data_IF_310343199936
#
_entry.id   IF_310343199936
#
_cell.length_a   1.000
_cell.length_b   1.000
_cell.length_c   1.000
_cell.angle_alpha   90.00
_cell.angle_beta   90.00
_cell.angle_gamma   90.00
#
_symmetry.space_group_name_H-M   'P 1'
#
loop_
_entity.id
_entity.type
_entity.pdbx_description
1 polymer ?
#
# COMPACT_ATOMS: atom_id res chain seq x y z
N UNK A 1 -7.28 -28.71 -11.20
CA UNK A 1 -6.64 -30.12 -11.96
C UNK A 1 -5.92 -31.35 -11.29
N UNK A 2 -5.73 -31.08 -9.99
CA UNK A 2 -5.30 -31.90 -9.27
C UNK A 2 -3.73 -32.66 -8.87
N UNK A 3 -2.91 -32.00 -9.54
CA UNK A 3 -1.62 -31.55 -9.05
C UNK A 3 -1.10 -30.83 -7.82
N UNK A 4 -0.05 -31.35 -7.59
CA UNK A 4 0.33 -30.78 -6.05
C UNK A 4 1.24 -29.44 -6.81
N UNK A 5 1.05 -27.92 -5.85
CA UNK A 5 1.89 -27.20 -6.02
C UNK A 5 3.27 -27.45 -6.48
N UNK A 6 4.64 -26.97 -7.01
CA UNK A 6 5.54 -27.00 -6.92
C UNK A 6 6.62 -25.84 -6.26
N UNK A 7 8.02 -26.70 -6.03
CA UNK A 7 8.44 -25.76 -4.85
C UNK A 7 10.28 -26.15 -4.98
N UNK A 8 11.12 -25.52 -4.01
CA UNK A 8 12.26 -26.17 -4.16
C UNK A 8 12.88 -27.46 -3.45
N UNK A 9 11.50 -27.65 -2.42
CA UNK A 9 11.72 -29.01 -2.01
C UNK A 9 10.62 -29.45 -1.25
N UNK A 10 10.19 -30.55 -1.52
CA UNK A 10 8.97 -31.27 -0.72
C UNK A 10 8.64 -30.91 0.60
N UNK A 11 7.44 -30.23 0.54
CA UNK A 11 6.99 -30.19 1.83
C UNK A 11 5.57 -30.72 2.14
N UNK A 12 5.83 -31.51 3.30
CA UNK A 12 3.78 -31.88 4.16
C UNK A 12 2.74 -30.94 3.84
N UNK A 13 1.78 -31.58 4.21
CA UNK A 13 0.48 -30.65 4.02
C UNK A 13 0.18 -30.40 5.58
N UNK A 14 1.12 -31.68 6.60
CA UNK A 14 0.84 -31.00 8.14
C UNK A 14 1.62 -30.09 8.58
N UNK A 15 2.76 -29.55 8.05
CA UNK A 15 3.50 -28.71 7.96
C UNK A 15 3.22 -26.97 7.52
N UNK A 16 2.98 -27.18 6.52
CA UNK A 16 2.60 -26.50 5.32
C UNK A 16 0.85 -25.87 5.00
N UNK A 17 0.46 -26.68 5.24
CA UNK A 17 -1.04 -26.70 5.27
C UNK A 17 -1.79 -26.73 3.23
N UNK A 18 -0.60 -27.50 2.50
CA UNK A 18 -0.13 -27.69 1.25
C UNK A 18 0.31 -28.75 0.72
N UNK A 19 0.34 -29.84 0.46
CA UNK A 19 1.51 -30.70 0.03
C UNK A 19 2.08 -30.31 -1.37
N UNK A 20 3.62 -30.10 -1.28
CA UNK A 20 4.48 -29.43 -2.31
C UNK A 20 5.30 -30.20 -3.28
N UNK A 21 5.26 -30.66 -3.80
CA UNK A 21 6.65 -31.27 -4.72
C UNK A 21 7.44 -30.75 -4.87
N UNK A 22 8.69 -31.16 -5.31
CA UNK A 22 9.95 -30.73 -5.15
C UNK A 22 10.32 -31.04 -6.36
N UNK A 23 10.58 -29.34 -6.83
CA UNK A 23 10.93 -29.24 -8.38
C UNK A 23 12.32 -30.61 -9.42
N UNK A 24 11.61 -30.78 -10.14
CA UNK A 24 13.34 -31.41 -11.11
C UNK A 24 13.90 -30.44 -11.64
N UNK A 25 15.30 -30.57 -12.17
CA UNK A 25 16.14 -29.63 -12.86
C UNK A 25 15.36 -29.75 -13.95
N UNK A 26 14.39 -29.98 -15.00
CA UNK A 26 13.94 -29.74 -15.80
C UNK A 26 13.05 -28.75 -15.97
N UNK A 27 12.08 -28.59 -15.04
CA UNK A 27 10.85 -27.67 -14.58
C UNK A 27 12.21 -26.70 -13.87
N UNK A 28 12.79 -26.89 -12.86
CA UNK A 28 13.72 -25.23 -13.03
C UNK A 28 14.00 -24.37 -14.19
N UNK A 29 14.48 -25.24 -14.81
CA UNK A 29 14.96 -24.75 -16.71
C UNK A 29 13.80 -24.40 -17.51
N UNK A 30 12.73 -24.97 -17.31
CA UNK A 30 11.21 -24.41 -18.18
C UNK A 30 11.03 -23.43 -17.42
N UNK A 31 10.60 -22.88 -15.88
CA UNK A 31 10.55 -21.94 -15.50
C UNK A 31 11.25 -20.91 -15.76
N UNK A 32 12.34 -21.21 -15.21
CA UNK A 32 13.49 -19.71 -16.07
C UNK A 32 13.08 -19.38 -17.63
N UNK A 33 13.14 -20.22 -18.38
CA UNK A 33 12.33 -19.98 -19.81
C UNK A 33 11.60 -19.11 -20.13
N UNK A 34 10.50 -19.70 -18.99
CA UNK A 34 9.53 -18.80 -19.09
C UNK A 34 9.22 -18.08 -18.57
N UNK A 35 10.21 -17.03 -17.69
CA UNK A 35 10.09 -15.85 -17.12
C UNK A 35 10.73 -14.46 -18.47
N UNK A 36 11.88 -15.51 -19.07
CA UNK A 36 12.39 -14.96 -20.14
C UNK A 36 11.37 -14.95 -21.21
N UNK A 37 10.64 -15.47 -21.59
CA UNK A 37 9.49 -15.43 -22.68
C UNK A 37 8.37 -14.45 -21.93
N UNK A 38 8.15 -14.55 -20.89
CA UNK A 38 7.26 -13.31 -20.31
C UNK A 38 7.56 -12.08 -20.73
N UNK A 39 9.26 -11.40 -20.24
CA UNK A 39 9.71 -10.51 -20.66
C UNK A 39 10.07 -10.17 -21.77
N UNK A 40 10.04 -10.78 -22.74
CA UNK A 40 10.03 -10.48 -24.37
C UNK A 40 8.45 -10.16 -24.50
N UNK A 41 8.09 -10.72 -24.13
CA UNK A 41 6.40 -10.42 -24.45
C UNK A 41 5.93 -9.39 -23.79
N UNK A 42 6.50 -9.06 -23.03
CA UNK A 42 6.32 -7.20 -21.92
C UNK A 42 6.82 -6.41 -23.03
N UNK A 43 7.98 -6.53 -23.15
CA UNK A 43 8.86 -5.76 -23.84
C UNK A 43 8.05 -5.53 -25.89
N UNK A 44 7.48 -6.32 -26.16
CA UNK A 44 6.72 -6.37 -27.40
C UNK A 44 5.75 -5.53 -26.70
N UNK A 45 4.76 -5.49 -25.96
CA UNK A 45 3.23 -5.13 -25.60
C UNK A 45 4.19 -3.68 -25.14
N UNK A 46 5.00 -2.89 -25.55
CA UNK A 46 5.77 -1.22 -25.11
C UNK A 46 6.06 -1.17 -23.84
N UNK A 47 6.10 -1.59 -22.94
CA UNK A 47 6.95 -1.88 -21.51
C UNK A 47 8.31 -1.42 -21.59
N UNK A 48 8.24 -0.27 -20.63
CA UNK A 48 9.84 -0.05 -20.67
C UNK A 48 10.80 -0.41 -19.86
N UNK A 49 10.50 -1.41 -18.69
CA UNK A 49 11.34 -2.24 -17.78
C UNK A 49 10.25 -3.55 -17.24
N UNK A 50 10.80 -4.04 -16.92
CA UNK A 50 10.31 -5.81 -15.92
C UNK A 50 11.06 -5.69 -15.22
N UNK A 51 10.24 -6.34 -13.88
CA UNK A 51 10.69 -6.46 -12.59
C UNK A 51 10.17 -7.74 -12.08
N UNK A 52 11.81 -8.90 -11.77
CA UNK A 52 11.64 -10.21 -11.57
C UNK A 52 10.92 -10.08 -9.80
N UNK A 53 10.10 -10.50 -9.50
CA UNK A 53 10.05 -10.71 -7.98
C UNK A 53 11.25 -12.08 -7.12
N UNK A 54 11.84 -11.54 -6.81
CA UNK A 54 12.23 -12.72 -5.95
C UNK A 54 12.43 -12.41 -4.63
N UNK A 55 11.55 -12.28 -3.80
CA UNK A 55 11.25 -11.85 -2.38
C UNK A 55 9.93 -12.08 -1.59
N UNK A 56 9.55 -12.11 -0.05
CA UNK A 56 8.03 -12.51 -0.07
C UNK A 56 7.38 -13.88 0.25
N UNK A 57 8.51 -14.98 -0.07
CA UNK A 57 8.04 -16.23 0.28
C UNK A 57 7.66 -16.94 -1.46
N UNK A 58 7.70 -16.44 -2.27
CA UNK A 58 7.57 -16.76 -3.77
C UNK A 58 8.55 -17.54 -4.47
N UNK A 59 8.32 -18.29 -5.82
CA UNK A 59 9.20 -19.24 -6.01
C UNK A 59 10.80 -18.75 -5.78
N UNK A 60 11.16 -18.05 -6.43
CA UNK A 60 12.45 -17.76 -6.43
C UNK A 60 12.65 -17.08 -4.90
N UNK A 61 12.29 -16.99 -4.12
CA UNK A 61 12.49 -16.15 -3.05
C UNK A 61 12.69 -17.62 -1.90
N UNK A 62 11.69 -18.83 -1.98
CA UNK A 62 11.66 -20.04 -1.67
C UNK A 62 12.96 -20.76 -1.99
N UNK A 63 13.41 -20.86 -3.16
CA UNK A 63 15.25 -20.97 -3.54
C UNK A 63 15.99 -20.55 -2.69
N UNK A 64 15.68 -19.26 -2.16
CA UNK A 64 17.28 -18.97 -1.59
C UNK A 64 16.75 -19.21 -0.06
N UNK A 65 15.36 -19.13 0.67
CA UNK A 65 15.44 -18.99 2.27
C UNK A 65 15.50 -20.75 2.57
N UNK A 66 16.70 -21.09 3.81
CA UNK A 66 16.24 -22.09 4.43
C UNK A 66 15.76 -22.74 5.09
N UNK A 67 14.13 -21.81 5.11
CA UNK A 67 13.09 -22.47 5.76
C UNK A 67 12.45 -23.07 4.50
N UNK A 68 12.56 -22.79 3.26
CA UNK A 68 11.82 -23.82 2.56
C UNK A 68 12.62 -24.64 1.65
N UNK A 69 14.03 -24.16 1.01
CA UNK A 69 14.92 -25.54 0.61
C UNK A 69 15.85 -25.82 1.19
N UNK A 70 15.35 -26.86 1.27
CA UNK A 70 15.95 -28.23 2.02
C UNK A 70 16.84 -29.31 1.27
N UNK A 71 16.83 -28.51 -0.46
CA UNK A 71 17.86 -29.28 -1.12
C UNK A 71 19.65 -29.69 -0.54
N UNK A 72 19.72 -30.36 -1.32
CA UNK A 72 21.56 -30.74 -0.77
C UNK A 72 21.90 -31.42 -2.21
N UNK A 73 21.55 -30.82 -2.99
CA UNK A 73 22.07 -30.83 -4.39
C UNK A 73 22.62 -29.22 -4.93
N UNK A 74 23.21 -29.04 -6.25
CA UNK A 74 23.27 -27.84 -6.71
C UNK A 74 22.28 -26.82 -6.63
N UNK A 75 21.30 -26.97 -6.49
CA UNK A 75 20.22 -25.70 -6.01
C UNK A 75 19.76 -25.56 -4.79
N UNK A 76 20.85 -25.64 -3.50
CA UNK A 76 20.34 -26.01 -2.48
C UNK A 76 21.36 -26.17 -1.55
N UNK A 77 21.70 -25.75 -0.02
CA UNK A 77 22.96 -26.14 1.14
C UNK A 77 23.25 -24.35 0.91
N UNK A 78 24.58 -24.37 0.55
CA UNK A 78 25.19 -22.49 0.20
C UNK A 78 24.24 -21.93 0.10
N UNK A 79 24.30 -20.43 0.30
CA UNK A 79 23.90 -19.11 -0.39
C UNK A 79 24.24 -19.38 -2.22
N UNK A 80 25.27 -19.57 -2.38
CA UNK A 80 25.70 -19.80 -3.85
C UNK A 80 24.91 -20.83 -4.98
N UNK A 81 24.59 -21.96 -3.97
CA UNK A 81 23.80 -22.55 -4.79
C UNK A 81 22.06 -22.33 -4.80
N UNK A 82 21.84 -21.91 -3.79
CA UNK A 82 20.91 -21.42 -3.47
C UNK A 82 20.15 -20.41 -4.25
N UNK A 83 20.93 -19.72 -4.81
CA UNK A 83 21.15 -17.91 -5.57
C UNK A 83 20.93 -18.79 -7.23
N UNK A 84 21.30 -19.93 -7.26
CA UNK A 84 21.43 -20.43 -8.88
C UNK A 84 20.19 -20.28 -9.52
N UNK A 85 18.88 -20.62 -9.05
CA UNK A 85 18.04 -20.29 -9.80
C UNK A 85 17.74 -18.86 -9.85
N UNK A 86 17.47 -18.19 -9.09
CA UNK A 86 17.68 -16.40 -9.09
C UNK A 86 18.05 -16.30 -10.20
N UNK A 87 19.82 -16.40 -10.18
CA UNK A 87 20.69 -15.93 -11.41
C UNK A 87 20.16 -16.86 -12.80
N UNK A 88 19.89 -17.63 -13.17
CA UNK A 88 19.42 -18.27 -14.06
C UNK A 88 18.12 -17.53 -14.49
N UNK A 89 17.08 -17.29 -13.90
CA UNK A 89 16.01 -16.69 -14.21
C UNK A 89 16.70 -14.96 -15.24
N UNK A 90 17.80 -14.21 -14.38
CA UNK A 90 18.08 -13.36 -14.61
C UNK A 90 18.50 -13.42 -15.76
N UNK A 91 19.84 -14.16 -16.02
CA UNK A 91 20.21 -14.64 -17.24
C UNK A 91 19.25 -14.77 -18.20
N UNK A 92 18.34 -15.79 -18.41
CA UNK A 92 17.11 -16.19 -19.46
C UNK A 92 16.30 -14.77 -19.40
N UNK A 93 15.85 -14.05 -18.57
CA UNK A 93 15.00 -12.75 -18.83
C UNK A 93 16.49 -11.60 -20.05
N UNK A 94 17.52 -11.54 -19.39
CA UNK A 94 18.54 -10.70 -20.28
C UNK A 94 18.67 -10.96 -21.44
N UNK A 95 18.84 -12.16 -21.86
CA UNK A 95 18.75 -12.68 -22.84
C UNK A 95 17.89 -12.56 -23.57
N UNK A 96 16.51 -12.79 -23.00
CA UNK A 96 15.46 -12.33 -24.10
C UNK A 96 14.66 -10.84 -24.41
N UNK A 97 14.86 -10.27 -23.95
CA UNK A 97 15.25 -8.69 -23.88
C UNK A 97 15.84 -7.63 -24.17
N UNK A 98 17.27 -8.15 -24.60
CA UNK A 98 18.50 -7.67 -24.67
C UNK A 98 19.30 -6.69 -23.65
N UNK A 99 20.53 -6.09 -23.84
CA UNK A 99 21.11 -5.12 -23.07
C UNK A 99 20.63 -3.84 -22.57
N UNK A 100 19.84 -3.12 -23.26
CA UNK A 100 19.38 -2.24 -23.53
C UNK A 100 18.45 -1.94 -22.71
N UNK A 101 17.70 -3.21 -21.94
CA UNK A 101 16.11 -2.96 -21.19
C UNK A 101 16.04 -3.40 -20.02
N UNK A 102 15.50 -2.30 -19.28
CA UNK A 102 16.13 -2.37 -17.99
C UNK A 102 15.40 -3.55 -17.06
N UNK A 103 16.47 -4.25 -15.78
CA UNK A 103 15.45 -5.23 -15.11
C UNK A 103 15.74 -5.21 -13.91
N UNK A 104 14.28 -4.36 -13.28
CA UNK A 104 14.78 -4.43 -12.03
C UNK A 104 14.66 -5.89 -11.19
N UNK A 105 14.69 -6.37 -10.25
CA UNK A 105 15.08 -7.36 -9.19
C UNK A 105 14.18 -6.95 -7.70
N UNK A 106 13.03 -7.34 -7.04
CA UNK A 106 12.73 -7.03 -6.11
C UNK A 106 12.80 -8.01 -4.97
N UNK A 107 14.21 -7.94 -3.67
CA UNK A 107 14.15 -9.16 -3.29
C UNK A 107 13.66 -8.40 -1.70
N UNK A 108 13.58 -9.67 -0.68
CA UNK A 108 13.56 -9.60 1.01
C UNK A 108 14.85 -8.83 1.41
N UNK A 109 15.34 -7.94 1.60
CA UNK A 109 16.88 -7.98 2.35
C UNK A 109 16.56 -8.06 3.87
N UNK A 110 15.22 -8.64 3.91
CA UNK A 110 15.60 -9.95 5.33
C UNK A 110 13.99 -10.52 5.23
N UNK A 111 14.10 -11.58 6.01
CA UNK A 111 12.92 -12.24 6.18
C UNK A 111 11.96 -11.83 7.18
N UNK A 112 12.61 -11.32 8.23
CA UNK A 112 12.19 -10.90 9.71
C UNK A 112 11.47 -11.83 10.03
N UNK A 113 11.43 -13.28 10.50
CA UNK A 113 11.41 -14.72 10.53
C UNK A 113 11.95 -15.04 11.35
N UNK A 114 12.46 -15.30 12.78
CA UNK A 114 12.85 -17.05 12.99
C UNK A 114 13.48 -18.33 11.97
N UNK A 115 14.62 -18.76 12.21
CA UNK A 115 15.46 -18.99 10.96
C UNK A 115 15.21 -18.93 10.45
N UNK A 116 14.74 -17.72 9.87
CA UNK A 116 15.20 -17.04 8.32
C UNK A 116 16.06 -15.91 7.88
N UNK A 117 16.77 -15.75 7.36
CA UNK A 117 17.62 -14.69 7.04
C UNK A 117 17.35 -13.63 7.15
N UNK A 118 18.84 -12.56 7.86
CA UNK A 118 18.67 -11.15 8.53
C UNK A 118 19.50 -10.78 7.34
N UNK A 119 19.75 -9.37 7.69
CA UNK A 119 20.08 -7.94 6.65
C UNK A 119 21.96 -8.60 6.12
N UNK A 120 22.88 -9.16 6.76
CA UNK A 120 23.70 -9.77 6.39
C UNK A 120 23.67 -11.06 5.36
N UNK A 121 22.69 -11.34 5.38
CA UNK A 121 22.53 -12.61 3.90
C UNK A 121 21.72 -11.84 2.81
N UNK A 122 20.78 -10.76 3.18
CA UNK A 122 20.39 -9.19 2.58
C UNK A 122 21.42 -8.94 1.32
N UNK A 123 22.67 -8.62 2.23
CA UNK A 123 23.32 -7.91 1.69
C UNK A 123 24.20 -8.61 0.80
N UNK A 124 24.40 -9.88 1.40
CA UNK A 124 25.64 -11.06 0.23
C UNK A 124 24.27 -11.45 -1.45
N UNK A 125 23.05 -11.81 -0.88
CA UNK A 125 21.93 -11.28 -1.97
C UNK A 125 22.19 -10.39 -3.01
N UNK A 126 22.33 -9.36 -2.82
CA UNK A 126 22.49 -7.77 -3.64
C UNK A 126 23.58 -7.86 -4.10
N UNK A 127 25.06 -8.02 -3.54
CA UNK A 127 26.17 -8.22 -4.08
C UNK A 127 26.07 -9.36 -5.41
N UNK A 128 25.38 -10.88 -5.06
CA UNK A 128 25.14 -11.47 -5.77
C UNK A 128 24.74 -11.06 -7.42
N UNK A 129 23.66 -10.48 -7.00
CA UNK A 129 22.96 -9.45 -8.36
C UNK A 129 23.64 -7.86 -8.73
N UNK A 130 24.46 -7.54 -7.91
CA UNK A 130 25.37 -6.67 -8.40
C UNK A 130 25.54 -6.39 -9.84
N UNK A 131 25.07 -5.76 -10.91
CA UNK A 131 26.08 -5.27 -12.12
C UNK A 131 25.42 -6.53 -12.97
N UNK A 132 24.41 -7.21 -12.78
CA UNK A 132 23.54 -8.46 -13.49
C UNK A 132 22.12 -7.95 -13.83
N UNK A 133 21.46 -6.90 -12.25
CA UNK A 133 20.55 -5.77 -12.86
C UNK A 133 20.58 -4.51 -13.26
N UNK A 134 19.38 -4.19 -13.47
CA UNK A 134 19.36 -2.73 -13.43
C UNK A 134 19.27 -1.81 -12.45
N UNK A 135 18.08 -2.50 -11.39
CA UNK A 135 18.08 -2.11 -10.59
C UNK A 135 17.70 -2.90 -8.79
N UNK A 136 17.87 -2.69 -7.76
CA UNK A 136 17.89 -3.62 -6.91
C UNK A 136 16.37 -3.11 -6.06
N UNK A 137 15.73 -3.74 -5.75
CA UNK A 137 14.36 -3.03 -4.95
C UNK A 137 14.16 -3.76 -3.77
N UNK A 138 14.44 -3.66 -2.29
CA UNK A 138 14.48 -4.03 -1.54
C UNK A 138 14.11 -3.90 -0.80
N UNK A 139 12.81 -4.84 -0.27
CA UNK A 139 11.68 -5.09 0.45
C UNK A 139 12.17 -5.75 1.81
N UNK A 140 10.87 -6.04 2.33
CA UNK A 140 11.32 -7.18 3.58
C UNK A 140 10.08 -8.45 3.73
N UNK A 141 10.58 -9.15 4.46
CA UNK A 141 9.55 -10.42 5.55
C UNK A 141 9.14 -11.41 4.08
N UNK A 142 8.62 -12.72 4.36
CA UNK A 142 7.50 -13.59 3.71
C UNK A 142 6.72 -13.89 4.14
N UNK A 143 5.80 -15.06 3.00
CA UNK A 143 4.61 -15.15 3.47
C UNK A 143 4.51 -16.36 4.56
N UNK A 144 5.26 -16.79 5.02
CA UNK A 144 5.03 -18.24 5.76
C UNK A 144 4.85 -17.71 7.07
N UNK A 145 4.94 -16.82 7.54
CA UNK A 145 4.74 -16.15 8.92
C UNK A 145 4.07 -14.76 9.16
N UNK A 146 2.97 -14.91 9.73
CA UNK A 146 2.11 -13.98 10.18
C UNK A 146 2.40 -12.77 10.09
N UNK A 147 3.32 -12.42 11.11
CA UNK A 147 4.49 -11.24 11.69
C UNK A 147 4.87 -10.92 10.80
N UNK A 148 5.93 -11.46 10.01
CA UNK A 148 6.62 -11.05 9.07
C UNK A 148 5.76 -10.93 7.85
N UNK A 149 4.85 -11.29 7.60
CA UNK A 149 3.94 -11.18 6.52
C UNK A 149 2.95 -9.35 6.89
N UNK A 150 3.32 -8.87 8.07
CA UNK A 150 2.53 -7.74 8.75
C UNK A 150 3.76 -6.61 8.42
N UNK A 151 5.43 -6.92 8.30
CA UNK A 151 6.17 -6.20 8.46
C UNK A 151 6.68 -5.88 6.82
N UNK A 152 6.64 -6.97 5.89
CA UNK A 152 6.33 -7.19 4.64
C UNK A 152 5.25 -5.82 4.25
N UNK A 153 4.27 -5.71 4.99
CA UNK A 153 2.88 -4.54 4.27
C UNK A 153 2.99 -3.75 5.64
N UNK A 154 3.86 -2.87 5.95
CA UNK A 154 3.90 -2.57 7.55
C UNK A 154 2.00 -1.29 7.79
N UNK A 155 1.71 -1.48 8.58
CA UNK A 155 0.35 -0.50 8.92
C UNK A 155 0.65 0.33 9.31
N UNK A 156 -0.71 0.99 10.30
CA UNK A 156 -0.65 1.90 10.89
C UNK A 156 -0.15 2.15 12.21
N UNK A 157 0.27 0.93 12.93
CA UNK A 157 0.97 0.59 13.84
C UNK A 157 2.39 0.51 13.78
N UNK A 158 3.34 0.51 12.82
CA UNK A 158 4.52 0.60 12.45
C UNK A 158 4.65 1.93 11.34
N UNK A 159 6.17 2.11 11.88
CA UNK A 159 6.69 3.54 11.91
C UNK A 159 6.45 3.92 10.43
N UNK A 160 7.12 5.06 9.82
CA UNK A 160 7.00 6.00 8.48
C UNK A 160 8.42 5.02 8.24
N UNK A 161 8.20 4.51 6.77
CA UNK A 161 9.55 3.52 6.07
C UNK A 161 9.90 2.47 6.75
N UNK A 162 9.20 1.84 7.67
CA UNK A 162 9.52 0.46 8.50
C UNK A 162 10.87 0.01 7.90
N UNK A 163 10.59 -0.51 6.47
CA UNK A 163 11.76 -1.26 5.38
C UNK A 163 12.91 -0.70 5.01
N UNK A 164 12.64 0.96 5.11
CA UNK A 164 13.77 1.76 4.68
C UNK A 164 15.26 1.30 5.17
N UNK A 165 15.94 1.24 6.63
CA UNK A 165 16.91 0.82 6.68
C UNK A 165 17.85 -0.50 6.23
N UNK A 166 16.55 -1.34 5.81
CA UNK A 166 17.41 -2.15 4.78
C UNK A 166 18.19 -1.72 3.44
N UNK A 167 17.48 -0.89 2.82
CA UNK A 167 17.63 -0.45 1.56
C UNK A 167 19.10 0.53 1.98
N UNK A 168 19.05 1.02 2.22
CA UNK A 168 20.28 2.27 3.17
C UNK A 168 21.32 1.22 3.25
N UNK A 169 20.96 -0.04 3.95
CA UNK A 169 22.49 -0.69 4.61
C UNK A 169 23.45 -1.49 3.11
N UNK A 170 21.85 -1.92 2.21
CA UNK A 170 22.27 -2.69 1.18
C UNK A 170 23.22 -1.71 -0.06
N UNK A 171 22.39 -0.21 0.24
CA UNK A 171 23.11 0.40 -0.85
C UNK A 171 24.91 1.32 -0.46
N UNK A 172 25.24 0.35 0.84
CA UNK A 172 26.25 1.00 1.09
C UNK A 172 27.38 -0.48 0.21
N UNK A 173 26.60 -1.23 0.03
CA UNK A 173 27.48 -2.67 -0.42
C UNK A 173 27.40 -2.84 -1.84
N UNK A 174 26.67 -2.02 -3.02
CA UNK A 174 26.22 -2.40 -4.29
C UNK A 174 26.49 -1.16 -4.95
N UNK A 175 26.83 -1.31 -6.45
CA UNK A 175 27.04 -0.01 -6.85
C UNK A 175 25.40 -0.17 -8.07
N UNK A 176 25.01 -1.03 -8.23
CA UNK A 176 23.91 -1.09 -8.78
C UNK A 176 22.72 -0.46 -7.84
N UNK A 177 21.70 0.63 -8.59
CA UNK A 177 20.79 1.83 -7.95
C UNK A 177 20.12 0.79 -6.66
N UNK A 178 19.67 1.62 -5.76
CA UNK A 178 18.62 0.99 -4.67
C UNK A 178 17.70 1.26 -4.64
N UNK A 179 16.11 0.45 -4.62
CA UNK A 179 14.91 1.30 -5.17
C UNK A 179 14.46 0.92 -3.82
N UNK A 180 13.85 1.73 -2.52
CA UNK A 180 12.97 1.35 -1.15
C UNK A 180 11.76 1.15 -1.16
N UNK A 181 11.43 -0.07 -0.59
CA UNK A 181 9.76 0.20 -0.86
C UNK A 181 9.37 -0.36 1.24
N UNK A 182 8.49 0.54 1.41
CA UNK A 182 7.76 -0.10 2.69
C UNK A 182 7.54 1.23 3.66
N UNK A 183 5.76 1.43 3.63
CA UNK A 183 5.74 2.57 4.39
C UNK A 183 5.96 3.76 4.13
N UNK A 184 6.07 4.26 2.97
CA UNK A 184 6.48 5.60 2.31
C UNK A 184 4.90 6.24 2.38
N UNK A 185 4.42 7.54 2.78
CA UNK A 185 3.36 8.22 2.92
C UNK A 185 4.01 9.57 3.12
N UNK A 186 4.84 10.02 3.73
CA UNK A 186 5.30 11.22 3.40
C UNK A 186 6.31 12.08 2.88
N UNK A 187 5.90 12.94 2.04
CA UNK A 187 6.82 13.49 1.01
C UNK A 187 8.27 13.79 1.54
N UNK A 188 8.06 14.61 2.68
CA UNK A 188 8.89 15.38 3.49
C UNK A 188 10.32 13.96 4.08
N UNK A 189 9.30 13.09 4.65
CA UNK A 189 10.30 11.83 5.29
C UNK A 189 10.88 11.38 3.73
N UNK A 190 10.20 11.11 2.87
CA UNK A 190 10.64 10.55 1.24
C UNK A 190 11.73 11.00 1.05
N UNK A 191 11.99 12.83 0.66
CA UNK A 191 12.85 13.26 0.34
C UNK A 191 14.15 13.61 1.59
N UNK A 192 13.74 13.64 2.53
CA UNK A 192 15.46 13.47 3.55
C UNK A 192 15.70 12.10 3.48
N UNK A 193 14.79 11.53 3.39
CA UNK A 193 15.89 9.47 3.30
C UNK A 193 16.79 9.31 1.99
N UNK A 194 15.88 10.15 0.94
CA UNK A 194 16.96 10.02 -0.68
C UNK A 194 17.59 11.24 -0.39
N UNK A 195 17.71 12.32 0.14
CA UNK A 195 19.12 13.57 0.09
C UNK A 195 20.11 12.51 1.10
N UNK A 196 19.95 11.72 1.75
CA UNK A 196 20.96 11.55 2.64
C UNK A 196 21.40 9.89 2.34
N UNK A 197 21.32 9.86 1.16
CA UNK A 197 21.90 8.51 0.24
C UNK A 197 20.98 7.30 0.99
N UNK A 198 19.95 7.20 1.47
CA UNK A 198 19.00 5.97 2.24
C UNK A 198 18.80 4.74 0.94
N UNK A 199 18.78 5.57 -0.01
CA UNK A 199 18.51 4.96 -1.25
C UNK A 199 18.63 5.95 -2.31
N UNK A 200 18.23 5.53 -4.20
CA UNK A 200 18.70 5.75 -5.06
C UNK A 200 17.02 6.32 -5.66
N UNK A 201 16.00 5.57 -5.36
CA UNK A 201 14.56 5.98 -5.46
C UNK A 201 14.14 5.07 -4.16
N UNK A 202 12.08 5.57 -4.15
CA UNK A 202 11.36 5.28 -3.51
C UNK A 202 10.22 4.10 -4.41
N UNK A 203 9.78 3.26 -4.06
CA UNK A 203 8.33 2.62 -4.89
C UNK A 203 7.12 2.91 -3.88
N UNK A 204 6.56 3.36 -4.35
CA UNK A 204 5.09 3.83 -4.07
C UNK A 204 3.85 2.93 -4.34
N UNK A 205 3.19 2.25 -3.29
CA UNK A 205 2.00 1.15 -4.00
C UNK A 205 0.88 2.08 -3.00
N UNK A 206 0.45 1.19 -2.14
CA UNK A 206 -0.95 2.31 -1.22
C UNK A 206 -0.82 3.65 -1.08
N UNK A 207 0.28 4.44 -0.70
CA UNK A 207 0.50 5.71 -1.68
C UNK A 207 -0.18 6.10 -2.65
N UNK A 208 -0.11 5.40 -3.53
CA UNK A 208 -0.58 5.61 -5.16
C UNK A 208 -2.35 5.21 -4.96
N UNK A 209 -2.61 4.62 -4.43
CA UNK A 209 -3.76 4.14 -4.28
C UNK A 209 -5.18 5.32 -3.70
N UNK A 210 -3.93 5.66 -2.38
CA UNK A 210 -5.07 6.83 -1.90
C UNK A 210 -4.75 7.86 -2.57
N UNK A 211 -3.96 8.47 -3.24
CA UNK A 211 -3.45 9.69 -4.30
C UNK A 211 -2.96 9.22 -5.93
N UNK A 212 -3.30 8.93 -6.67
CA UNK A 212 -2.65 8.00 -8.29
C UNK A 212 -1.78 9.53 -8.16
N UNK A 213 -1.96 11.22 -7.91
CA UNK A 213 -1.58 12.09 -8.54
C UNK A 213 -0.28 12.19 -7.90
N UNK A 214 0.14 11.59 -6.46
CA UNK A 214 0.75 12.01 -5.34
C UNK A 214 2.20 12.51 -6.34
N UNK A 215 2.72 11.54 -7.36
CA UNK A 215 4.29 11.94 -7.76
C UNK A 215 4.00 13.81 -8.44
N UNK A 216 3.13 14.20 -9.43
CA UNK A 216 2.81 15.17 -9.58
C UNK A 216 2.68 15.89 -9.05
N UNK A 217 1.96 15.92 -7.63
CA UNK A 217 1.76 16.87 -6.85
C UNK A 217 3.12 17.67 -6.29
N UNK A 218 4.02 16.42 -5.48
CA UNK A 218 4.89 16.71 -5.31
C UNK A 218 5.93 17.45 -6.30
N UNK A 219 6.07 16.92 -7.78
CA UNK A 219 6.84 17.79 -8.21
C UNK A 219 6.26 19.26 -8.76
N UNK A 220 4.81 19.41 -8.65
CA UNK A 220 4.09 20.90 -8.18
C UNK A 220 4.45 21.86 -6.88
N UNK A 221 5.24 20.90 -6.38
CA UNK A 221 5.00 21.46 -4.53
C UNK A 221 3.71 21.74 -3.90
N UNK A 222 2.75 20.95 -4.45
CA UNK A 222 1.21 20.90 -3.62
C UNK A 222 1.42 19.92 -2.76
N UNK A 223 1.95 19.48 -1.88
CA UNK A 223 2.21 18.71 -0.47
C UNK A 223 0.90 18.86 -0.37
N UNK A 224 0.61 19.59 0.20
CA UNK A 224 -0.93 19.64 1.34
C UNK A 224 -1.81 19.10 0.25
N UNK A 225 -1.61 18.94 -0.55
CA UNK A 225 -3.23 18.76 -1.65
C UNK A 225 -2.93 17.40 -1.90
N UNK A 226 -2.17 16.29 -1.41
CA UNK A 226 -1.77 14.75 -1.14
C UNK A 226 -2.81 14.00 -0.03
N UNK A 227 -3.89 13.10 -0.63
CA UNK A 227 -4.67 12.31 0.10
C UNK A 227 -3.91 11.86 0.70
N UNK A 228 -3.62 11.86 1.80
CA UNK A 228 -2.77 10.67 2.41
C UNK A 228 -3.05 9.09 3.10
N UNK A 229 -2.03 8.23 3.09
CA UNK A 229 -2.41 6.77 2.84
C UNK A 229 -2.51 6.69 4.37
N UNK A 230 -3.23 6.28 4.86
CA UNK A 230 -3.86 5.45 6.64
C UNK A 230 -2.90 4.63 6.89
N UNK A 231 -2.40 3.54 5.87
CA UNK A 231 -1.96 2.19 6.04
C UNK A 231 -2.97 1.70 7.39
N UNK A 232 -4.09 1.69 6.28
CA UNK A 232 -5.37 1.11 6.98
C UNK A 232 -5.12 -0.54 7.12
N UNK A 233 -4.42 -1.20 5.90
CA UNK A 233 -4.68 -2.28 4.60
C UNK A 233 -6.40 -2.56 4.24
N UNK A 234 -7.06 -1.85 4.30
CA UNK A 234 -8.20 -2.13 3.45
C UNK A 234 -8.18 -2.25 2.13
N UNK A 235 -7.72 -1.81 1.55
CA UNK A 235 -6.93 -2.27 -0.38
C UNK A 235 -6.31 -3.89 -0.30
N UNK A 236 -5.87 -4.31 0.73
CA UNK A 236 -4.96 -5.92 0.94
C UNK A 236 -6.34 -6.86 1.24
N UNK A 237 -6.99 -6.44 2.79
CA UNK A 237 -7.85 -7.14 3.29
C UNK A 237 -8.96 -7.54 2.07
N UNK A 238 -9.61 -6.41 1.28
CA UNK A 238 -10.56 -6.34 0.08
C UNK A 238 -9.55 -7.38 -0.87
N UNK A 239 -8.71 -7.44 -1.58
CA UNK A 239 -8.32 -8.65 -2.34
C UNK A 239 -7.98 -9.64 -1.98
N UNK A 240 -7.92 -9.78 -0.27
CA UNK A 240 -7.51 -11.43 0.41
C UNK A 240 -9.11 -11.83 0.46
N UNK A 241 -9.85 -10.96 0.66
CA UNK A 241 -11.49 -11.39 0.90
C UNK A 241 -11.71 -11.59 -1.12
N UNK A 242 -11.21 -11.60 -1.95
CA UNK A 242 -11.50 -12.05 -3.33
C UNK A 242 -12.70 -11.04 -3.55
N UNK A 243 -13.17 -9.56 -3.32
CA UNK A 243 -13.44 -8.74 -3.19
C UNK A 243 -12.95 -7.42 -4.36
N UNK A 244 -13.52 -6.40 -4.63
CA UNK A 244 -12.80 -5.25 -5.66
C UNK A 244 -12.13 -4.69 -4.59
N UNK A 245 -10.91 -3.80 -5.22
CA UNK A 245 -9.99 -3.41 -4.55
C UNK A 245 -10.76 -2.20 -3.72
N UNK A 246 -10.64 -1.75 -2.54
CA UNK A 246 -11.14 -0.43 -1.89
C UNK A 246 -10.46 0.35 -1.20
N UNK A 247 -10.52 1.28 -1.03
CA UNK A 247 -9.77 2.55 -0.34
C UNK A 247 -10.47 2.98 0.44
N UNK A 248 -9.93 3.30 2.14
CA UNK A 248 -10.71 4.13 3.07
C UNK A 248 -10.83 5.45 2.65
N UNK A 249 -10.05 6.33 2.13
CA UNK A 249 -9.42 7.82 1.82
C UNK A 249 -9.92 7.83 0.71
N UNK A 250 -9.85 6.98 -0.14
CA UNK A 250 -10.10 7.00 -2.03
C UNK A 250 -11.05 6.52 -2.34
N UNK A 251 -12.74 7.50 -2.24
CA UNK A 251 -13.78 6.84 -2.52
C UNK A 251 -13.83 6.62 -4.18
N UNK A 252 -12.83 6.70 -5.28
CA UNK A 252 -12.60 6.79 -6.79
C UNK A 252 -11.97 5.16 -7.28
N UNK A 253 -11.27 4.07 -5.83
CA UNK A 253 -10.89 3.20 -6.87
C UNK A 253 -11.79 2.29 -6.83
N UNK A 254 -11.88 1.90 -7.77
CA UNK A 254 -12.64 0.82 -8.57
C UNK A 254 -13.94 1.18 -8.89
N UNK A 255 -14.01 2.32 -9.35
CA UNK A 255 -14.84 3.10 -9.34
C UNK A 255 -14.30 4.23 -10.92
N UNK A 256 -13.48 4.01 -11.73
CA UNK A 256 -12.88 4.62 -12.72
C UNK A 256 -13.09 4.89 -13.63
N UNK A 257 -14.55 4.19 -14.09
CA UNK A 257 -15.37 3.94 -15.37
C UNK A 257 -16.13 4.72 -15.23
N UNK A 258 -16.50 5.12 -13.88
CA UNK A 258 -17.54 6.11 -13.25
C UNK A 258 -17.08 7.46 -13.41
N UNK A 259 -15.99 7.38 -12.82
CA UNK A 259 -15.04 8.62 -12.52
C UNK A 259 -14.93 9.75 -13.89
N UNK A 260 -14.09 8.81 -14.75
CA UNK A 260 -13.36 9.16 -16.33
C UNK A 260 -14.69 9.21 -17.03
N UNK A 261 -16.00 8.95 -17.01
CA UNK A 261 -16.80 8.78 -17.74
C UNK A 261 -18.06 9.39 -17.14
N UNK A 262 -18.39 10.50 -16.02
CA UNK A 262 -19.17 11.08 -15.30
C UNK A 262 -20.60 10.68 -16.11
N UNK A 263 -21.89 10.23 -15.66
CA UNK A 263 -22.84 10.56 -16.37
C UNK A 263 -23.24 12.42 -16.30
N UNK A 264 -23.70 13.23 -17.10
CA UNK A 264 -23.91 14.39 -17.06
C UNK A 264 -24.68 15.01 -15.85
N UNK A 265 -24.56 15.85 -15.69
CA UNK A 265 -25.55 17.14 -14.61
C UNK A 265 -26.30 17.32 -15.93
N UNK A 266 -27.73 17.21 -15.50
CA UNK A 266 -28.58 18.08 -16.52
C UNK A 266 -29.08 19.18 -15.96
N UNK A 267 -29.44 19.50 -14.61
CA UNK A 267 -29.46 20.76 -13.66
C UNK A 267 -28.71 20.54 -12.51
N UNK A 268 -28.12 22.14 -12.25
CA UNK A 268 -27.63 22.05 -10.97
C UNK A 268 -28.78 22.30 -10.04
N UNK A 269 -28.49 21.64 -8.77
CA UNK A 269 -29.11 21.69 -7.99
C UNK A 269 -28.61 22.36 -6.48
N UNK A 270 -29.30 22.83 -5.38
CA UNK A 270 -28.61 23.04 -3.96
C UNK A 270 -28.37 21.81 -3.32
N UNK A 271 -27.65 21.48 -2.89
CA UNK A 271 -27.08 20.32 -2.17
C UNK A 271 -27.19 20.51 -0.37
N UNK A 272 -27.75 20.26 0.58
CA UNK A 272 -27.58 20.69 2.03
C UNK A 272 -26.87 19.66 2.38
N UNK A 273 -25.73 19.88 3.20
CA UNK A 273 -25.01 17.92 3.55
C UNK A 273 -25.25 18.85 5.20
N UNK A 274 -25.54 17.80 6.28
CA UNK A 274 -25.92 17.76 7.43
C UNK A 274 -24.99 17.11 7.94
N UNK A 275 -23.96 17.61 8.41
CA UNK A 275 -22.18 16.96 9.17
C UNK A 275 -21.03 17.11 8.82
N UNK A 276 -20.29 18.09 9.61
CA UNK A 276 -18.85 18.11 9.00
C UNK A 276 -17.98 17.11 9.17
N UNK A 277 -18.49 15.66 9.23
CA UNK A 277 -17.45 14.70 9.23
C UNK A 277 -16.55 14.60 8.41
N UNK A 278 -16.10 13.45 7.90
CA UNK A 278 -15.37 12.68 6.98
C UNK A 278 -16.64 12.44 5.56
N UNK A 279 -17.32 12.33 5.83
CA UNK A 279 -18.71 11.53 4.44
C UNK A 279 -19.00 13.12 4.30
N UNK A 280 -19.43 13.94 4.94
CA UNK A 280 -20.51 15.10 4.78
C UNK A 280 -19.04 16.22 4.29
N UNK A 281 -17.71 15.99 4.42
CA UNK A 281 -16.68 16.91 3.80
C UNK A 281 -16.90 16.37 2.41
N UNK A 282 -16.55 14.61 1.68
CA UNK A 282 -16.22 14.18 0.78
C UNK A 282 -17.53 14.85 -0.06
N UNK A 283 -18.92 14.22 0.84
CA UNK A 283 -19.92 14.21 -0.02
C UNK A 283 -20.32 16.25 -1.01
N UNK A 284 -19.68 16.77 -0.06
CA UNK A 284 -19.79 18.52 -0.51
C UNK A 284 -18.79 18.48 -1.45
N UNK A 285 -17.50 18.35 -1.64
CA UNK A 285 -16.42 18.28 -2.34
C UNK A 285 -17.30 17.70 -3.64
N UNK A 286 -17.51 16.29 -3.53
CA UNK A 286 -17.95 15.71 -4.67
C UNK A 286 -19.23 15.84 -5.23
N UNK A 287 -19.90 17.14 -4.66
CA UNK A 287 -21.44 17.75 -5.24
C UNK A 287 -21.12 18.77 -5.86
N UNK A 288 -19.88 19.79 -5.56
CA UNK A 288 -19.29 20.53 -6.31
C UNK A 288 -18.31 20.62 -7.60
N UNK A 289 -17.84 19.42 -7.11
CA UNK A 289 -16.73 19.24 -8.23
C UNK A 289 -17.86 18.35 -9.70
N UNK A 290 -19.40 17.83 -9.16
CA UNK A 290 -20.25 17.35 -10.25
C UNK A 290 -21.12 18.99 -10.49
N UNK A 291 -20.71 20.37 -10.25
CA UNK A 291 -21.05 21.20 -10.60
C UNK A 291 -22.63 21.60 -10.00
N UNK A 292 -22.98 21.26 -8.22
CA UNK A 292 -23.88 21.52 -7.72
C UNK A 292 -23.05 22.64 -6.95
N UNK A 293 -24.85 23.47 -6.14
CA UNK A 293 -24.03 24.18 -4.66
C UNK A 293 -24.12 23.48 -4.02
N UNK A 294 -23.25 23.53 -2.69
CA UNK A 294 -23.11 22.21 -2.16
C UNK A 294 -22.80 23.51 -0.43
N UNK A 295 -24.05 23.30 0.41
CA UNK A 295 -23.74 24.12 1.49
C UNK A 295 -23.65 22.97 2.55
N UNK A 296 -22.81 22.94 3.48
CA UNK A 296 -22.30 22.24 4.69
C UNK A 296 -22.23 23.03 5.91
N UNK A 297 -23.53 21.70 6.78
CA UNK A 297 -23.76 22.60 8.03
C UNK A 297 -22.76 21.50 9.00
N UNK A 298 -22.70 21.65 10.10
CA UNK A 298 -21.81 21.59 11.60
C UNK A 298 -21.99 21.45 12.29
N UNK A 299 -22.38 20.89 13.13
CA UNK A 299 -23.29 21.68 14.83
C UNK A 299 -21.92 22.24 15.74
N UNK A 300 -20.49 21.79 15.44
CA UNK A 300 -19.65 21.82 16.25
C UNK A 300 -19.12 23.16 15.44
N UNK A 301 -17.92 24.34 16.20
CA UNK A 301 -16.93 25.15 16.01
C UNK A 301 -16.45 24.66 14.49
N UNK A 302 -15.53 23.43 14.72
CA UNK A 302 -14.74 23.01 13.85
C UNK A 302 -15.03 21.79 12.94
N UNK A 303 -14.69 21.66 11.69
CA UNK A 303 -15.24 20.36 10.75
C UNK A 303 -14.43 19.50 11.52
N UNK A 304 -14.07 18.04 10.54
CA UNK A 304 -13.40 17.07 11.09
C UNK A 304 -14.67 15.48 11.46
N UNK A 305 -15.35 15.94 12.48
CA UNK A 305 -16.52 15.36 12.83
C UNK A 305 -15.54 14.34 14.00
N UNK A 306 -15.66 12.71 13.80
CA UNK A 306 -15.83 11.99 15.06
C UNK A 306 -13.67 11.61 14.96
N UNK A 307 -13.33 12.06 13.52
CA UNK A 307 -11.62 11.60 13.46
C UNK A 307 -10.66 12.85 14.58
N UNK A 308 -10.92 13.17 14.91
CA UNK A 308 -10.19 14.41 16.03
C UNK A 308 -10.50 13.73 17.22
N UNK A 309 -10.75 12.37 17.21
CA UNK A 309 -11.00 11.44 19.01
C UNK A 309 -9.93 11.01 17.99
N UNK A 310 -10.23 10.25 17.23
CA UNK A 310 -8.95 8.84 16.51
C UNK A 310 -7.53 9.75 16.63
N UNK A 311 -7.46 10.65 16.39
CA UNK A 311 -6.13 11.22 15.97
C UNK A 311 -4.93 11.56 16.93
N UNK A 312 -5.74 11.23 18.34
CA UNK A 312 -4.35 12.15 19.36
C UNK A 312 -3.89 11.15 19.62
N UNK A 313 -3.37 10.11 18.90
CA UNK A 313 -1.74 9.27 19.22
C UNK A 313 -1.12 9.52 18.06
N UNK A 314 0.18 9.35 18.56
CA UNK A 314 1.23 9.58 17.41
C UNK A 314 1.21 8.88 16.34
N UNK A 315 1.23 7.57 16.66
CA UNK A 315 1.02 6.00 15.58
C UNK A 315 0.08 6.66 14.98
N UNK A 316 -1.34 7.50 15.16
CA UNK A 316 -2.49 8.07 14.09
C UNK A 316 -2.47 9.03 13.41
N UNK A 317 -1.23 9.45 12.98
CA UNK A 317 -0.46 10.70 12.64
C UNK A 317 -1.09 10.95 11.78
N UNK A 318 -0.98 9.78 10.50
CA UNK A 318 -1.75 9.77 8.73
C UNK A 318 -3.40 9.82 9.01
N UNK A 319 -4.04 9.67 10.29
CA UNK A 319 -5.20 9.94 10.31
C UNK A 319 -5.48 11.63 10.45
N UNK A 320 -4.74 12.03 11.11
CA UNK A 320 -4.88 13.45 11.58
C UNK A 320 -4.36 14.29 10.07
N UNK A 321 -3.31 13.83 9.11
CA UNK A 321 -2.88 14.50 8.36
C UNK A 321 -4.32 14.16 6.88
N UNK A 322 -5.46 13.28 7.57
CA UNK A 322 -5.95 12.96 6.28
C UNK A 322 -7.61 14.04 7.19
N UNK A 323 -7.49 14.01 7.94
CA UNK A 323 -8.82 15.19 8.45
C UNK A 323 -8.11 16.93 7.94
N UNK A 324 -7.12 16.94 8.46
CA UNK A 324 -6.40 17.86 7.50
C UNK A 324 -6.25 18.71 6.34
N UNK A 325 -6.39 17.38 5.71
CA UNK A 325 -6.29 17.51 3.93
C UNK A 325 -7.90 17.56 3.82
N UNK A 326 -8.69 16.87 4.30
CA UNK A 326 -10.08 17.17 3.45
C UNK A 326 -10.71 18.35 4.39
N UNK A 327 -10.61 19.07 5.71
CA UNK A 327 -10.80 20.70 5.79
C UNK A 327 -10.14 21.50 4.64
N UNK A 328 -8.63 21.23 4.70
CA UNK A 328 -8.17 22.22 3.09
C UNK A 328 -8.64 22.12 2.12
N UNK A 329 -9.31 21.05 1.99
CA UNK A 329 -10.01 20.71 -0.07
C UNK A 329 -11.26 21.45 0.13
N UNK A 330 -12.11 21.56 1.82
CA UNK A 330 -13.22 21.91 1.70
C UNK A 330 -13.18 23.46 1.54
N UNK A 331 -11.98 23.98 2.45
CA UNK A 331 -11.48 25.01 2.79
C UNK A 331 -11.20 26.36 1.04
N UNK A 332 -10.50 25.45 0.36
CA UNK A 332 -10.25 25.83 -1.45
C UNK A 332 -10.97 25.58 -2.64
N UNK A 333 -12.25 25.06 -2.11
CA UNK A 333 -13.67 24.47 -2.53
C UNK A 333 -14.67 25.71 -3.13
N UNK A 334 -15.61 25.71 -3.70
CA UNK A 334 -16.89 26.36 -3.65
C UNK A 334 -17.96 25.82 -2.37
N UNK A 335 -17.52 25.36 -1.68
CA UNK A 335 -18.07 24.67 -0.47
C UNK A 335 -18.57 25.52 0.67
N UNK A 336 -20.49 26.13 0.69
CA UNK A 336 -20.73 27.35 1.63
C UNK A 336 -20.54 26.30 2.33
N UNK A 337 -19.86 26.88 3.92
CA UNK A 337 -19.43 26.35 5.61
C UNK A 337 -20.36 26.88 6.39
N UNK A 338 -20.97 26.43 7.41
CA UNK A 338 -21.71 26.49 8.18
C UNK A 338 -21.07 25.98 9.65
N UNK A 339 -20.38 26.63 10.43
CA UNK A 339 -20.05 25.30 11.71
C UNK A 339 -20.85 26.16 12.87
N UNK A 340 -20.85 25.79 14.22
CA UNK A 340 -21.72 26.12 14.90
C UNK A 340 -22.86 25.67 15.28
N UNK A 341 -23.69 25.65 13.91
CA UNK A 341 -25.03 25.37 13.76
C UNK A 341 -25.56 24.16 14.15
N UNK A 342 -26.51 23.70 14.69
CA UNK A 342 -27.30 22.64 14.72
C UNK A 342 -28.56 22.75 14.15
N UNK A 343 -28.52 22.07 12.57
CA UNK A 343 -29.44 21.87 11.72
C UNK A 343 -30.77 21.42 12.19
N UNK A 344 -31.88 21.99 12.38
CA UNK A 344 -33.58 21.77 12.26
C UNK A 344 -34.24 21.46 11.69
N UNK A 345 -35.85 21.05 11.67
CA UNK A 345 -36.50 21.61 10.13
C UNK A 345 -36.73 23.28 9.49
N UNK A 346 -36.87 24.10 10.42
CA UNK A 346 -36.83 25.10 10.30
C UNK A 346 -35.45 25.39 9.30
N UNK A 347 -34.47 25.38 9.62
CA UNK A 347 -33.43 25.61 8.89
C UNK A 347 -33.02 24.76 7.46
N UNK A 348 -33.98 23.24 7.34
CA UNK A 348 -33.48 22.89 6.34
C UNK A 348 -34.78 23.53 5.62
N UNK A 349 -35.99 24.23 5.82
CA UNK A 349 -37.45 24.66 5.37
C UNK A 349 -37.08 26.13 4.10
N UNK A 350 -36.14 26.82 5.60
CA UNK A 350 -35.60 28.05 5.07
C UNK A 350 -34.25 28.18 3.69
N UNK A 351 -33.56 27.08 3.89
CA UNK A 351 -32.53 26.56 3.08
C UNK A 351 -33.41 25.94 1.62
N UNK A 352 -34.46 25.40 1.55
CA UNK A 352 -35.19 24.78 0.57
C UNK A 352 -34.38 24.04 0.10
N UNK A 353 -33.21 23.27 0.22
CA UNK A 353 -32.35 22.08 -0.60
C UNK A 353 -33.24 21.49 -1.95
N UNK A 354 -32.21 21.48 -3.13
CA UNK A 354 -32.95 20.10 -4.18
C UNK A 354 -32.89 18.59 -3.19
N UNK A 355 -31.69 18.37 -3.00
CA UNK A 355 -31.62 17.38 -1.96
C UNK A 355 -30.95 17.51 -0.87
N UNK A 356 -31.25 16.57 0.51
CA UNK A 356 -30.53 16.88 1.16
C UNK A 356 -29.84 15.59 1.86
N UNK A 357 -28.22 15.68 2.56
CA UNK A 357 -27.47 14.31 2.85
C UNK A 357 -27.31 14.61 4.25
N UNK A 358 -27.63 13.62 5.02
CA UNK A 358 -27.57 13.52 6.44
C UNK A 358 -25.90 12.54 6.44
N UNK A 359 -24.86 13.25 6.95
CA UNK A 359 -23.69 12.52 7.51
C UNK A 359 -23.94 12.75 9.02
N UNK A 360 -24.76 12.72 9.42
CA UNK A 360 -24.36 13.00 11.63
C UNK A 360 -23.16 12.05 12.04
N UNK A 361 -22.85 10.98 11.72
CA UNK A 361 -21.88 10.19 12.26
C UNK A 361 -22.83 9.53 13.26
N UNK A 362 -22.33 8.94 14.29
CA UNK A 362 -22.94 7.89 15.13
C UNK A 362 -22.56 8.09 16.61
N UNK A 363 -23.11 8.02 17.51
CA UNK A 363 -23.18 7.95 19.23
C UNK A 363 -22.64 7.10 19.71
N UNK A 364 -22.00 6.80 20.79
CA UNK A 364 -21.60 5.54 21.68
C UNK A 364 -22.37 4.98 22.12
N UNK A 365 -22.67 3.91 21.81
CA UNK A 365 -23.93 2.61 22.62
C UNK A 365 -23.31 2.50 23.88
N UNK A 366 -24.16 3.50 24.87
CA UNK A 366 -23.44 2.72 26.62
C UNK A 366 -24.67 1.61 26.99
N UNK A 367 -24.00 0.43 26.99
CA UNK A 367 -24.62 -0.28 26.99
C UNK A 367 -25.11 -0.17 28.40
N UNK A 368 -26.81 -0.76 28.75
CA UNK A 368 -27.18 -0.56 30.19
C UNK A 368 -27.19 -2.13 31.48
N UNK A 369 -25.56 -1.41 31.59
CA UNK A 369 -25.18 -2.43 32.85
C UNK A 369 -25.17 -1.74 33.69
N UNK A 370 -25.63 -2.73 35.51
CA UNK A 370 -25.45 -2.17 36.78
C UNK A 370 -24.15 -1.27 37.44
N UNK A 371 -24.39 -0.27 37.46
CA UNK A 371 -23.14 0.42 37.63
C UNK A 371 -23.00 1.66 36.75
N UNK A 372 -23.07 1.89 35.33
CA UNK A 372 -22.67 2.65 34.32
C UNK A 372 -22.61 3.50 34.76
N UNK A 373 -23.64 4.61 35.48
CA UNK A 373 -23.97 6.15 35.92
C UNK A 373 -22.97 6.12 36.86
N UNK A 374 -21.90 5.64 37.30
CA UNK A 374 -21.75 5.41 38.84
C UNK A 374 -20.32 6.84 38.70
N UNK A 375 -19.94 7.84 39.19
CA UNK A 375 -18.85 9.05 39.20
C UNK A 375 -17.94 8.47 38.85
N UNK A 376 -17.04 7.24 39.22
CA UNK A 376 -15.70 6.44 38.85
C UNK A 376 -16.06 5.67 37.03
N UNK A 377 -17.17 5.96 36.71
CA UNK A 377 -17.12 5.84 35.02
C UNK A 377 -17.12 6.93 34.06
N UNK A 378 -16.18 6.78 33.36
CA UNK A 378 -16.22 7.17 32.00
C UNK A 378 -16.70 6.49 30.77
N UNK A 379 -17.31 7.84 30.09
CA UNK A 379 -17.67 7.11 28.62
C UNK A 379 -16.17 7.82 27.65
N UNK A 380 -15.36 6.72 27.15
CA UNK A 380 -14.50 7.07 25.79
C UNK A 380 -15.32 7.64 24.60
N UNK A 381 -15.62 8.92 24.40
CA UNK A 381 -15.81 9.48 22.86
C UNK A 381 -15.94 11.05 23.36
#
# INVERSE_FOLDING_TARGET
DGRHPIGPSALSEEEWGVEVDEMTEAQIYEVAEAFGRAAAMLKKCGFDMVMIHCGHGWLLHQFISTLTNRRTDQWGGSLENRMRFPLLVVKKVRQAVGRNFPIEIRISGSERVEGGYGIETGIEIAKMLDGKVDLIHVSAGTNTDWYSFVLMHPGIFQKEGENANLADEIRKHVKTPVVSVGAFTDPDFMEAFLEKGGADAIALGRSLIADPFLPKKVMGHQTEDIRPCLRCGECQGGMMAHHCMRCTVNPLIGREKEVFHPVPVHHTGKIMIVGGGPAGMQAALTAVERGHRAVLYEARERLGGALKFADGVDFKASMKRYREFLIAQVEKSDVIVHTGVRVDEAIIREEAPDALILALGAKPLILPVPGIHNSNVLIGA
#
